data_IF_402731382582
#
_entry.id   IF_402731382582
#
_cell.length_a   1.000
_cell.length_b   1.000
_cell.length_c   1.000
_cell.angle_alpha   90.00
_cell.angle_beta   90.00
_cell.angle_gamma   90.00
#
_symmetry.space_group_name_H-M   'P 1'
#
loop_
_entity.id
_entity.type
_entity.pdbx_description
1 polymer ?
#
# COMPACT_ATOMS: atom_id res chain seq x y z
N UNK A 1 -10.07 -24.88 -6.24
CA UNK A 1 -9.90 -26.11 -4.76
C UNK A 1 -9.35 -25.28 -4.35
N UNK A 2 -9.60 -25.22 -2.64
CA UNK A 2 -8.17 -25.62 -2.17
C UNK A 2 -7.55 -26.14 -1.73
N UNK A 3 -5.94 -25.15 -1.99
CA UNK A 3 -4.83 -27.00 -2.06
C UNK A 3 -4.60 -27.19 -0.89
N UNK A 4 -4.91 -27.00 0.27
CA UNK A 4 -4.73 -27.73 1.50
C UNK A 4 -6.18 -26.86 2.44
N UNK A 5 -6.88 -28.06 2.63
CA UNK A 5 -8.67 -27.64 3.59
C UNK A 5 -7.69 -27.02 4.68
N UNK A 6 -6.75 -27.03 5.76
CA UNK A 6 -6.53 -26.86 6.84
C UNK A 6 -5.14 -25.78 6.92
N UNK A 7 -5.23 -25.18 5.67
CA UNK A 7 -3.93 -24.31 5.63
C UNK A 7 -4.99 -23.26 6.00
N UNK A 8 -4.10 -21.89 7.02
CA UNK A 8 -4.50 -20.40 7.03
C UNK A 8 -4.97 -19.69 6.26
N UNK A 9 -6.32 -19.11 5.83
CA UNK A 9 -6.96 -18.85 4.72
C UNK A 9 -6.29 -17.15 4.49
N UNK A 10 -5.59 -16.65 5.52
CA UNK A 10 -5.50 -15.42 5.36
C UNK A 10 -4.06 -15.25 5.80
N UNK A 11 -2.55 -14.20 5.39
CA UNK A 11 -1.61 -14.14 5.52
C UNK A 11 -1.30 -14.07 7.22
N UNK A 12 -0.34 -14.24 7.17
CA UNK A 12 0.31 -13.58 9.08
C UNK A 12 0.13 -12.49 9.37
N UNK A 13 -0.48 -12.06 10.52
CA UNK A 13 -0.49 -11.00 10.67
C UNK A 13 0.47 -10.19 10.79
N UNK A 14 1.92 -10.39 11.22
CA UNK A 14 3.20 -9.73 11.18
C UNK A 14 3.46 -9.50 9.74
N UNK A 15 2.58 -10.00 8.62
CA UNK A 15 2.59 -9.50 7.02
C UNK A 15 2.04 -8.39 6.72
N UNK A 16 0.92 -7.86 7.73
CA UNK A 16 0.23 -7.34 7.12
C UNK A 16 0.38 -5.69 6.89
N UNK A 17 1.55 -5.13 7.01
CA UNK A 17 2.03 -3.47 6.29
C UNK A 17 2.48 -4.30 4.31
N UNK A 18 3.37 -5.19 4.57
CA UNK A 18 3.32 -5.74 3.07
C UNK A 18 2.25 -5.77 2.66
N UNK A 19 1.20 -6.97 3.29
CA UNK A 19 -0.25 -6.93 2.29
C UNK A 19 -0.79 -5.94 2.24
N UNK A 20 -1.01 -4.54 3.19
CA UNK A 20 -1.91 -3.92 2.74
C UNK A 20 -0.85 -2.60 1.85
N UNK A 21 0.38 -2.90 1.49
CA UNK A 21 0.67 -1.80 0.84
C UNK A 21 0.77 -2.72 -1.09
N UNK A 22 0.35 -4.00 -0.73
CA UNK A 22 0.39 -4.70 -2.05
C UNK A 22 -0.84 -4.76 -2.63
N UNK A 23 -1.99 -4.81 -1.68
CA UNK A 23 -3.32 -4.44 -2.15
C UNK A 23 -3.78 -3.00 -2.61
N UNK A 24 -2.67 -1.59 -1.92
CA UNK A 24 -2.92 -0.68 -2.43
C UNK A 24 -2.13 -0.89 -3.78
N UNK A 25 -1.38 -1.14 -4.00
CA UNK A 25 -0.75 -1.36 -5.30
C UNK A 25 -1.92 -1.85 -6.48
N UNK A 26 -2.41 -3.18 -6.38
CA UNK A 26 -3.43 -3.13 -7.03
C UNK A 26 -4.75 -2.72 -7.08
N UNK A 27 -5.10 -2.02 -6.14
CA UNK A 27 -6.54 -1.52 -6.31
C UNK A 27 -5.81 -0.34 -7.16
N UNK A 28 -4.79 0.35 -7.05
CA UNK A 28 -4.33 1.57 -8.01
C UNK A 28 -4.17 1.02 -9.33
N UNK A 29 -3.69 0.23 -9.72
CA UNK A 29 -3.76 -0.56 -11.04
C UNK A 29 -4.95 -0.73 -11.75
N UNK A 30 -6.16 -1.09 -11.29
CA UNK A 30 -6.82 -1.70 -11.38
C UNK A 30 -7.97 -0.49 -11.62
N UNK A 31 -7.57 0.79 -10.93
CA UNK A 31 -8.18 2.50 -10.59
C UNK A 31 -7.93 2.97 -12.34
N UNK A 32 -6.40 2.84 -12.70
CA UNK A 32 -5.74 2.83 -13.79
C UNK A 32 -6.38 2.63 -14.87
N UNK A 33 -6.34 1.06 -14.69
CA UNK A 33 -7.54 0.47 -15.75
C UNK A 33 -8.65 0.30 -16.40
N UNK A 34 -9.72 0.94 -15.48
CA UNK A 34 -10.87 1.47 -15.17
C UNK A 34 -11.20 2.72 -15.66
N UNK A 35 -10.04 3.48 -15.65
CA UNK A 35 -9.48 5.05 -16.39
C UNK A 35 -10.30 5.92 -15.45
N UNK A 36 -10.47 5.71 -13.53
CA UNK A 36 -10.83 6.49 -12.88
C UNK A 36 -9.40 6.87 -12.28
N UNK A 37 -8.19 6.76 -12.66
CA UNK A 37 -7.07 7.24 -12.15
C UNK A 37 -5.96 7.36 -13.10
N UNK A 38 -5.01 8.25 -13.10
CA UNK A 38 -4.02 8.79 -14.18
C UNK A 38 -2.99 7.44 -14.43
N UNK A 39 -2.77 7.01 -15.09
CA UNK A 39 -1.89 6.07 -15.34
C UNK A 39 -0.08 6.63 -15.62
N UNK A 40 0.21 6.02 -14.46
CA UNK A 40 1.63 6.22 -14.38
C UNK A 40 2.91 5.10 -14.24
N UNK A 41 4.28 4.85 -13.97
CA UNK A 41 4.55 3.87 -14.08
C UNK A 41 4.46 2.88 -12.45
N UNK A 42 4.83 1.65 -13.05
CA UNK A 42 4.69 0.79 -11.95
C UNK A 42 6.27 1.37 -10.65
N UNK A 43 7.07 1.49 -11.40
CA UNK A 43 8.20 2.32 -10.22
C UNK A 43 7.63 3.93 -9.34
N UNK A 44 6.86 4.82 -10.12
CA UNK A 44 6.02 5.84 -9.71
C UNK A 44 4.94 5.12 -8.74
N UNK A 45 4.54 4.51 -9.24
CA UNK A 45 3.42 4.40 -8.07
C UNK A 45 3.61 3.64 -6.45
N UNK A 46 4.75 2.77 -6.97
CA UNK A 46 5.42 2.11 -5.73
C UNK A 46 5.85 3.14 -4.96
N UNK A 47 6.84 4.06 -5.39
CA UNK A 47 7.09 5.38 -4.68
C UNK A 47 6.15 6.25 -4.13
N UNK A 48 4.97 6.29 -4.63
CA UNK A 48 3.90 7.18 -4.36
C UNK A 48 2.92 6.16 -3.00
N UNK A 49 3.16 5.08 -3.09
CA UNK A 49 2.41 4.09 -2.28
C UNK A 49 3.54 4.39 -0.75
N UNK A 50 5.34 4.36 -0.71
CA UNK A 50 5.89 4.59 0.22
C UNK A 50 6.02 5.67 0.49
N UNK A 51 6.13 6.81 -0.20
CA UNK A 51 6.27 8.21 0.41
C UNK A 51 4.71 8.70 0.93
N UNK A 52 3.68 7.69 0.86
CA UNK A 52 2.02 8.26 1.58
C UNK A 52 2.23 6.94 2.63
N UNK A 53 2.76 6.29 3.10
CA UNK A 53 2.66 4.77 3.83
C UNK A 53 2.81 5.44 5.23
N UNK A 54 1.90 6.06 6.31
CA UNK A 54 2.26 6.64 7.28
C UNK A 54 3.59 5.78 8.19
N UNK A 55 4.13 6.19 8.93
CA UNK A 55 4.90 5.95 9.60
C UNK A 55 5.03 6.05 11.00
N UNK A 56 5.32 5.42 11.97
CA UNK A 56 4.90 5.17 13.79
C UNK A 56 6.35 6.12 14.02
N UNK A 57 6.39 7.58 13.60
CA UNK A 57 7.86 8.24 14.06
C UNK A 57 7.00 9.39 14.16
N UNK A 58 7.87 10.21 15.29
CA UNK A 58 7.41 11.63 15.82
C UNK A 58 7.88 12.38 14.49
N UNK A 59 7.20 13.28 14.22
CA UNK A 59 7.29 14.63 13.10
C UNK A 59 8.38 15.63 13.72
N UNK A 60 9.27 15.71 12.99
CA UNK A 60 9.87 16.63 13.34
C UNK A 60 9.05 18.34 13.21
N UNK A 61 9.28 18.69 14.80
CA UNK A 61 8.42 19.92 15.44
C UNK A 61 9.04 21.13 14.06
N UNK A 62 8.09 22.17 13.27
CA UNK A 62 8.60 22.81 13.03
C UNK A 62 7.57 24.50 13.43
N UNK A 63 8.23 25.22 14.79
CA UNK A 63 7.97 26.00 15.00
C UNK A 63 7.94 27.41 14.28
N UNK A 64 6.63 27.57 13.45
CA UNK A 64 6.00 28.99 12.75
C UNK A 64 5.90 30.18 13.48
N UNK A 65 6.64 30.77 13.56
CA UNK A 65 6.28 32.21 14.27
C UNK A 65 5.87 33.28 13.17
N UNK A 66 4.35 33.69 13.63
CA UNK A 66 4.17 34.68 12.65
C UNK A 66 4.22 35.87 13.22
#
# INVERSE_FOLDING_TARGET
MLVNPTADLLPEIDEIQKVSKLIAFKVAKAAMDAGVAPIISDEQLQHAIEKNFWKPEYRHYKRVAF
#
